data_IF_179068307629
#
_entry.id   IF_179068307629
#
_cell.length_a   1.000
_cell.length_b   1.000
_cell.length_c   1.000
_cell.angle_alpha   90.00
_cell.angle_beta   90.00
_cell.angle_gamma   90.00
#
_symmetry.space_group_name_H-M   'P 1'
#
loop_
_entity.id
_entity.type
_entity.pdbx_description
1 polymer ?
#
# COMPACT_ATOMS: atom_id res chain seq x y z
N UNK A 1 14.52 -4.29 -70.14
CA UNK A 1 14.62 -3.26 -69.22
C UNK A 1 13.10 -3.94 -67.90
N UNK A 2 12.24 -4.44 -68.67
CA UNK A 2 11.10 -5.55 -67.90
C UNK A 2 11.65 -6.09 -66.90
N UNK A 3 12.45 -7.12 -67.74
CA UNK A 3 12.98 -8.55 -67.20
C UNK A 3 13.90 -8.32 -66.05
N UNK A 4 15.11 -7.42 -66.02
CA UNK A 4 15.94 -6.71 -65.06
C UNK A 4 15.63 -6.24 -63.94
N UNK A 5 14.24 -5.28 -64.04
CA UNK A 5 13.48 -5.16 -63.08
C UNK A 5 12.71 -5.91 -62.24
N UNK A 6 12.24 -6.92 -62.71
CA UNK A 6 11.57 -8.31 -62.44
C UNK A 6 12.55 -9.23 -61.40
N UNK A 7 13.69 -9.48 -61.80
CA UNK A 7 15.09 -9.75 -60.87
C UNK A 7 15.96 -9.11 -59.89
N UNK A 8 15.57 -7.81 -59.73
CA UNK A 8 15.37 -7.03 -58.99
C UNK A 8 15.45 -6.93 -57.84
N UNK A 9 13.51 -6.72 -57.97
CA UNK A 9 12.73 -6.78 -57.38
C UNK A 9 12.93 -8.18 -56.62
N UNK A 10 13.03 -9.54 -57.47
CA UNK A 10 12.79 -10.83 -56.82
C UNK A 10 14.05 -11.01 -55.72
N UNK A 11 15.27 -10.47 -56.08
CA UNK A 11 16.55 -10.43 -55.37
C UNK A 11 16.25 -9.81 -54.15
N UNK A 12 16.21 -8.78 -53.83
CA UNK A 12 15.15 -7.96 -52.59
C UNK A 12 14.62 -8.25 -52.12
N UNK A 13 13.28 -8.88 -52.37
CA UNK A 13 12.61 -9.59 -51.98
C UNK A 13 12.97 -10.77 -51.29
N UNK A 14 13.71 -11.74 -51.67
CA UNK A 14 14.39 -12.48 -51.41
C UNK A 14 15.42 -12.35 -49.96
N UNK A 15 16.30 -10.95 -50.18
CA UNK A 15 16.86 -11.02 -49.03
C UNK A 15 16.14 -10.19 -47.81
N UNK A 16 15.17 -9.69 -47.89
CA UNK A 16 14.40 -9.39 -47.28
C UNK A 16 13.58 -10.36 -46.03
N UNK A 17 13.69 -11.92 -46.80
CA UNK A 17 12.76 -12.28 -45.86
C UNK A 17 14.06 -13.97 -44.98
N UNK A 18 15.50 -13.15 -45.35
CA UNK A 18 16.21 -14.08 -44.70
C UNK A 18 16.75 -13.31 -43.13
N UNK A 19 15.73 -11.94 -42.79
CA UNK A 19 16.56 -11.85 -41.85
C UNK A 19 16.03 -12.51 -40.40
N UNK A 20 16.64 -13.63 -40.23
CA UNK A 20 16.71 -14.39 -39.02
C UNK A 20 16.95 -13.58 -38.06
N UNK A 21 16.56 -13.09 -36.94
CA UNK A 21 16.19 -12.82 -35.86
C UNK A 21 16.80 -13.79 -34.85
N UNK A 22 18.01 -13.70 -34.52
CA UNK A 22 19.10 -14.40 -33.61
C UNK A 22 18.75 -14.00 -32.22
N UNK A 23 17.68 -14.52 -31.65
CA UNK A 23 17.80 -13.99 -30.04
C UNK A 23 18.11 -14.33 -29.13
N UNK A 24 19.40 -13.10 -28.98
CA UNK A 24 20.54 -12.94 -27.62
C UNK A 24 20.07 -13.45 -26.37
N UNK A 25 20.10 -14.63 -26.04
CA UNK A 25 19.98 -15.07 -24.73
C UNK A 25 20.79 -13.45 -23.99
N UNK A 26 19.77 -12.79 -23.22
CA UNK A 26 20.20 -11.77 -22.45
C UNK A 26 20.35 -11.78 -20.93
N UNK A 27 21.42 -12.37 -20.63
CA UNK A 27 21.80 -13.18 -19.27
C UNK A 27 21.71 -11.15 -18.34
N UNK A 28 20.14 -11.26 -18.00
CA UNK A 28 19.29 -10.40 -16.90
C UNK A 28 20.12 -10.87 -15.84
N UNK A 29 20.95 -9.69 -14.49
CA UNK A 29 21.55 -9.83 -13.59
C UNK A 29 19.94 -10.48 -12.79
N UNK A 30 20.42 -11.31 -11.92
CA UNK A 30 19.21 -11.81 -10.92
C UNK A 30 18.91 -10.46 -10.65
N UNK A 31 17.42 -9.90 -10.63
CA UNK A 31 16.86 -9.23 -9.88
C UNK A 31 17.31 -8.67 -8.21
N UNK A 32 17.48 -7.63 -7.89
CA UNK A 32 17.89 -7.98 -6.43
C UNK A 32 16.37 -8.15 -5.64
N UNK A 33 16.54 -8.74 -4.45
CA UNK A 33 15.31 -9.14 -4.01
C UNK A 33 14.72 -7.38 -2.95
N UNK A 34 13.32 -7.96 -3.04
CA UNK A 34 12.33 -6.31 -2.69
C UNK A 34 13.58 -6.10 -1.02
N UNK A 35 13.60 -4.85 -1.12
CA UNK A 35 13.67 -4.14 0.05
C UNK A 35 12.43 -3.88 1.36
N UNK A 36 12.62 -4.97 1.84
CA UNK A 36 11.44 -5.41 3.12
C UNK A 36 12.00 -4.86 4.77
N UNK A 37 12.83 -4.01 4.54
CA UNK A 37 13.12 -2.59 5.69
C UNK A 37 11.43 -1.72 6.01
N UNK A 38 11.28 -1.77 7.58
CA UNK A 38 10.34 -0.89 8.08
C UNK A 38 10.99 0.83 7.56
N UNK A 39 10.10 1.40 6.94
CA UNK A 39 10.01 2.66 6.67
C UNK A 39 9.33 3.70 7.87
N UNK A 40 10.17 4.49 8.45
CA UNK A 40 10.02 5.34 9.72
C UNK A 40 8.86 7.02 8.55
N UNK A 41 7.71 6.70 9.35
CA UNK A 41 6.54 8.02 8.81
C UNK A 41 6.69 8.83 9.90
N UNK A 42 6.92 10.09 9.57
CA UNK A 42 6.28 11.20 10.45
C UNK A 42 5.46 11.98 10.32
N UNK A 43 4.52 12.36 11.07
CA UNK A 43 3.32 12.83 11.08
C UNK A 43 3.72 14.14 10.68
N UNK A 44 2.95 15.23 9.78
CA UNK A 44 2.93 16.50 8.76
C UNK A 44 3.26 17.75 10.67
N UNK A 45 2.30 17.47 11.48
CA UNK A 45 1.95 17.93 12.22
C UNK A 45 3.17 18.08 13.78
N UNK A 46 4.35 17.29 13.37
CA UNK A 46 5.18 16.62 14.33
C UNK A 46 4.48 15.70 15.52
N UNK A 47 3.62 15.25 15.60
CA UNK A 47 2.94 15.25 16.95
C UNK A 47 2.99 13.54 17.10
N UNK A 48 3.92 12.65 16.27
CA UNK A 48 4.38 11.63 16.67
C UNK A 48 4.84 10.80 15.02
N UNK A 49 5.83 9.94 15.65
CA UNK A 49 6.40 9.19 14.37
C UNK A 49 6.63 7.67 14.52
N UNK A 50 6.64 6.55 13.60
CA UNK A 50 6.27 5.61 13.51
C UNK A 50 6.82 4.95 12.69
N UNK A 51 7.39 3.51 12.73
CA UNK A 51 7.50 2.65 11.65
C UNK A 51 6.28 1.40 11.14
N UNK A 52 6.12 1.35 10.29
CA UNK A 52 5.58 0.97 9.20
C UNK A 52 6.11 -0.27 8.24
N UNK A 53 5.64 -1.12 8.44
CA UNK A 53 6.28 -2.00 7.20
C UNK A 53 6.41 -1.30 5.42
N UNK A 54 6.86 -2.02 4.82
CA UNK A 54 7.32 -1.01 3.23
C UNK A 54 5.90 -1.98 2.57
N UNK A 55 5.56 -1.12 1.54
CA UNK A 55 4.54 -1.12 0.86
C UNK A 55 2.98 -0.92 1.90
N UNK A 56 3.19 -0.54 2.84
CA UNK A 56 1.50 -0.16 3.22
C UNK A 56 1.43 1.30 2.74
N UNK A 57 -0.20 1.51 1.97
CA UNK A 57 -0.41 3.05 2.22
C UNK A 57 -0.72 3.82 3.33
N UNK A 58 -0.56 4.87 2.94
CA UNK A 58 -0.54 6.37 4.55
C UNK A 58 -1.75 7.28 3.89
N UNK A 59 -2.26 7.18 5.11
CA UNK A 59 -3.37 8.21 4.90
C UNK A 59 -3.06 9.55 5.66
N UNK A 60 -3.19 10.68 5.62
CA UNK A 60 -2.94 11.32 6.87
C UNK A 60 -4.15 12.26 6.89
N UNK A 61 -4.95 12.40 8.11
CA UNK A 61 -6.43 13.05 8.35
C UNK A 61 -5.85 14.07 9.90
N UNK A 62 -5.67 15.04 8.82
CA UNK A 62 -5.53 16.83 10.15
C UNK A 62 -6.73 17.20 10.29
N UNK A 63 -6.74 17.28 11.51
CA UNK A 63 -7.71 18.32 12.34
C UNK A 63 -7.74 19.12 13.51
N UNK A 64 -7.87 20.38 14.02
CA UNK A 64 -7.41 20.60 15.13
C UNK A 64 -7.40 20.32 16.10
N UNK A 65 -7.65 19.13 16.54
CA UNK A 65 -7.90 18.74 18.07
C UNK A 65 -7.50 17.09 17.78
N UNK A 66 -7.41 16.94 16.57
CA UNK A 66 -6.45 14.99 16.77
C UNK A 66 -5.63 14.97 15.17
N UNK A 67 -4.51 14.84 15.62
CA UNK A 67 -3.66 14.68 15.06
C UNK A 67 -3.53 12.79 14.58
N UNK A 68 -3.76 12.49 13.09
CA UNK A 68 -4.33 11.33 12.87
C UNK A 68 -3.69 10.86 11.42
N UNK A 69 -2.88 9.26 11.60
CA UNK A 69 -2.82 8.51 10.35
C UNK A 69 -3.25 7.31 10.31
N UNK A 70 -3.92 6.87 9.24
CA UNK A 70 -4.53 5.46 9.02
C UNK A 70 -3.43 4.89 8.02
N UNK A 71 -3.25 3.68 7.83
CA UNK A 71 -2.63 2.57 7.16
C UNK A 71 -3.22 1.59 6.51
N UNK A 72 -2.90 1.04 5.66
CA UNK A 72 -3.32 0.09 4.47
C UNK A 72 -2.66 -1.08 4.02
N UNK A 73 -2.75 -2.40 4.76
CA UNK A 73 -1.41 -3.44 4.06
C UNK A 73 -1.51 -2.97 2.56
N UNK A 74 -0.68 -4.06 1.57
CA UNK A 74 -0.73 -3.79 0.26
C UNK A 74 -2.06 -4.93 -0.29
N UNK A 75 -3.11 -5.08 -1.06
CA UNK A 75 -4.14 -5.57 -1.22
C UNK A 75 -5.39 -5.35 -0.26
N UNK A 76 -5.15 -4.35 0.28
CA UNK A 76 -6.72 -4.09 1.35
C UNK A 76 -7.38 -2.64 0.76
N UNK A 77 -8.21 -2.31 0.36
CA UNK A 77 -9.39 -1.65 -0.07
C UNK A 77 -9.06 -0.50 0.84
N UNK A 78 -9.16 -0.23 2.03
CA UNK A 78 -9.58 0.37 3.25
C UNK A 78 -8.67 0.24 4.29
N UNK A 79 -7.82 0.96 4.85
CA UNK A 79 -7.71 1.03 6.50
C UNK A 79 -7.30 0.14 7.11
N UNK A 80 -6.50 -0.78 7.84
CA UNK A 80 -6.82 -1.57 9.46
C UNK A 80 -6.42 -1.01 10.56
N UNK A 81 -5.24 -0.26 10.07
CA UNK A 81 -4.85 0.32 11.28
C UNK A 81 -5.03 2.07 11.27
N UNK A 82 -5.35 2.51 12.40
CA UNK A 82 -5.23 3.86 12.98
C UNK A 82 -4.44 4.59 14.13
N UNK A 83 -3.52 5.13 13.88
CA UNK A 83 -2.79 6.17 14.88
C UNK A 83 -3.66 7.39 15.11
N UNK A 84 -3.45 7.62 16.31
CA UNK A 84 -3.95 9.05 16.57
C UNK A 84 -3.56 9.30 17.54
N UNK A 85 -3.37 10.70 18.06
CA UNK A 85 -2.56 11.67 19.03
C UNK A 85 -3.57 12.62 19.14
N UNK A 86 -4.11 12.85 20.63
CA UNK A 86 -5.32 13.61 20.97
C UNK A 86 -4.70 14.14 22.32
N UNK A 87 -5.43 15.32 22.74
CA UNK A 87 -5.11 16.18 23.17
C UNK A 87 -6.70 15.81 24.20
N UNK A 88 -6.26 15.53 25.63
CA UNK A 88 -7.45 15.73 26.48
C UNK A 88 -8.00 16.55 28.04
N UNK A 89 -8.95 17.17 27.71
CA UNK A 89 -9.79 18.49 27.92
C UNK A 89 -9.10 18.38 29.79
N UNK A 90 -9.07 17.11 30.36
CA UNK A 90 -8.77 16.68 31.64
C UNK A 90 -7.79 15.60 31.38
N UNK A 91 -6.84 15.63 32.57
CA UNK A 91 -6.09 14.37 32.76
C UNK A 91 -7.00 13.24 33.52
N UNK A 92 -7.34 12.27 32.30
CA UNK A 92 -8.42 11.59 32.74
C UNK A 92 -7.52 9.66 32.49
N UNK A 93 -7.69 9.18 33.90
CA UNK A 93 -7.52 7.73 33.67
C UNK A 93 -7.67 6.96 32.16
N UNK A 94 -5.99 6.28 31.56
CA UNK A 94 -6.22 6.13 30.39
C UNK A 94 -6.90 4.67 30.33
N UNK A 95 -7.07 4.05 31.27
CA UNK A 95 -7.71 2.57 31.68
C UNK A 95 -9.04 3.09 31.62
N UNK A 96 -9.98 3.76 32.35
CA UNK A 96 -11.14 4.08 32.40
C UNK A 96 -11.52 4.65 30.74
N UNK A 97 -11.13 5.47 29.98
CA UNK A 97 -11.32 6.16 28.72
C UNK A 97 -11.26 4.78 27.60
N UNK A 98 -10.37 3.70 28.07
CA UNK A 98 -10.12 2.35 27.20
C UNK A 98 -11.75 1.45 27.33
N UNK A 99 -11.85 1.56 28.87
CA UNK A 99 -12.85 0.87 29.03
C UNK A 99 -14.25 1.28 28.57
N UNK A 100 -14.38 2.28 28.74
CA UNK A 100 -15.55 3.50 27.98
C UNK A 100 -15.52 2.76 26.29
N UNK A 101 -14.37 3.09 25.90
CA UNK A 101 -14.63 2.58 24.66
C UNK A 101 -14.99 1.10 24.08
N UNK A 102 -14.25 0.31 24.90
CA UNK A 102 -14.88 -0.60 24.81
C UNK A 102 -16.63 -0.98 25.50
N UNK A 103 -16.83 -0.53 26.07
CA UNK A 103 -18.44 -1.11 26.34
C UNK A 103 -19.50 -0.17 25.03
N UNK A 104 -19.12 0.71 24.40
CA UNK A 104 -19.72 1.59 23.58
C UNK A 104 -19.65 0.79 22.53
N UNK A 105 -19.12 -0.17 22.21
CA UNK A 105 -18.72 -1.25 20.91
C UNK A 105 -19.86 -2.15 20.48
N UNK A 106 -20.20 -1.74 19.35
CA UNK A 106 -21.92 -2.46 18.82
C UNK A 106 -21.76 -4.11 18.87
N UNK A 107 -20.25 -4.94 19.56
CA UNK A 107 -20.29 -6.02 19.15
C UNK A 107 -20.53 -6.86 20.45
N UNK A 108 -20.95 -5.90 21.70
CA UNK A 108 -21.16 -6.94 22.71
C UNK A 108 -22.58 -6.91 23.08
N UNK A 109 -23.02 -8.12 23.81
CA UNK A 109 -24.20 -8.66 23.48
C UNK A 109 -24.72 -8.22 24.97
N UNK A 110 -25.80 -6.91 24.93
CA UNK A 110 -26.68 -6.35 26.17
C UNK A 110 -26.30 -7.22 27.39
N UNK A 111 -26.13 -6.97 28.32
CA UNK A 111 -25.79 -7.40 29.59
C UNK A 111 -27.55 -8.21 29.88
N UNK A 112 -27.70 -9.80 30.13
CA UNK A 112 -29.27 -9.95 30.16
C UNK A 112 -29.62 -9.56 31.81
N UNK A 113 -30.58 -8.96 31.84
CA UNK A 113 -31.25 -8.51 33.00
C UNK A 113 -31.63 -9.43 33.68
N UNK A 114 -30.79 -9.96 34.75
CA UNK A 114 -31.61 -11.16 35.62
C UNK A 114 -32.21 -10.12 35.94
N UNK A 115 -34.05 -10.38 35.69
CA UNK A 115 -34.66 -10.27 36.51
C UNK A 115 -34.57 -10.87 37.70
N UNK A 116 -35.24 -10.57 39.05
CA UNK A 116 -34.83 -11.13 40.49
C UNK A 116 -36.59 -11.15 40.54
N UNK A 117 -36.44 -12.60 40.15
CA UNK A 117 -37.67 -13.24 40.77
C UNK A 117 -38.20 -12.94 42.27
#
# INVERSE_FOLDING_TARGET
MQTTVRLLVGLILALVLTSRETGAVVFAPTPLPPDLSPRTISHPSGAFSLQVPPDWAVYTQDSNAIASMSFSPPGYDSPVLTAASILLAQPGDVQQLANDYQDDSPSRPAPVRRDRA
#
